data_IF_353167053204
#
_entry.id   IF_353167053204
#
_cell.length_a   1.000
_cell.length_b   1.000
_cell.length_c   1.000
_cell.angle_alpha   90.00
_cell.angle_beta   90.00
_cell.angle_gamma   90.00
#
_symmetry.space_group_name_H-M   'P 1'
#
loop_
_entity.id
_entity.type
_entity.pdbx_description
1 polymer ?
#
# COMPACT_ATOMS: atom_id res chain seq x y z
N UNK A 1 1.20 17.32 -18.42
CA UNK A 1 2.15 15.60 -18.43
C UNK A 1 1.38 14.76 -18.60
N UNK A 2 1.97 13.40 -18.88
CA UNK A 2 1.23 12.41 -18.98
C UNK A 2 1.31 11.68 -17.87
N UNK A 3 -0.07 11.63 -17.44
CA UNK A 3 -0.64 10.26 -16.32
C UNK A 3 -0.05 9.25 -16.04
N UNK A 4 0.04 9.03 -17.31
CA UNK A 4 0.26 6.95 -17.56
C UNK A 4 1.34 6.70 -17.13
N UNK A 5 3.01 7.88 -16.83
CA UNK A 5 4.24 7.91 -17.07
C UNK A 5 4.45 8.46 -15.76
N UNK A 6 4.09 9.41 -15.20
CA UNK A 6 4.16 10.00 -13.85
C UNK A 6 3.83 9.39 -12.58
N UNK A 7 2.18 8.75 -12.72
CA UNK A 7 1.70 8.11 -11.87
C UNK A 7 2.53 6.90 -10.94
N UNK A 8 2.97 5.83 -11.84
CA UNK A 8 3.84 4.63 -11.14
C UNK A 8 5.33 5.12 -10.71
N UNK A 9 5.94 6.10 -11.76
CA UNK A 9 7.24 6.68 -11.02
C UNK A 9 6.62 7.12 -9.84
N UNK A 10 6.13 7.66 -9.64
CA UNK A 10 5.63 8.54 -8.13
C UNK A 10 5.14 7.33 -6.50
N UNK A 11 4.16 6.93 -7.40
CA UNK A 11 3.53 5.67 -6.23
C UNK A 11 4.70 4.54 -6.23
N UNK A 12 5.89 4.81 -7.24
CA UNK A 12 6.60 4.12 -6.71
C UNK A 12 8.16 4.06 -5.93
N UNK A 13 7.88 5.60 -6.38
CA UNK A 13 9.42 6.45 -5.43
C UNK A 13 8.50 6.38 -3.75
N UNK A 14 7.18 6.58 -3.86
CA UNK A 14 6.33 6.28 -2.59
C UNK A 14 6.60 4.88 -2.31
N UNK A 15 6.45 4.34 -2.78
CA UNK A 15 6.67 2.78 -2.24
C UNK A 15 8.32 2.55 -1.82
N UNK A 16 9.16 2.88 -2.44
CA UNK A 16 10.38 2.19 -1.88
C UNK A 16 10.95 2.79 -0.65
N UNK A 17 10.95 4.60 -1.17
CA UNK A 17 11.54 5.14 -0.30
C UNK A 17 11.31 5.07 1.53
N UNK A 18 10.19 4.70 2.09
CA UNK A 18 10.29 3.43 3.23
C UNK A 18 11.36 2.19 3.50
N UNK A 19 11.17 1.82 2.56
CA UNK A 19 12.80 0.25 2.14
C UNK A 19 14.05 0.97 2.22
N UNK A 20 14.22 2.20 1.70
CA UNK A 20 15.47 2.53 1.55
C UNK A 20 15.90 3.82 2.92
N UNK A 21 14.92 3.81 4.02
CA UNK A 21 14.86 4.11 5.32
C UNK A 21 15.54 3.20 5.87
N UNK A 22 14.75 1.67 5.87
CA UNK A 22 14.66 0.52 6.58
C UNK A 22 16.40 0.35 6.42
N UNK A 23 16.65 0.18 5.10
CA UNK A 23 18.31 -0.39 4.82
C UNK A 23 19.21 0.70 5.19
N UNK A 24 18.79 2.10 5.67
CA UNK A 24 19.88 2.69 5.65
C UNK A 24 19.81 2.85 7.25
N UNK A 25 18.80 2.50 8.10
CA UNK A 25 18.62 2.18 9.50
C UNK A 25 19.45 0.95 10.00
N UNK A 26 19.30 -0.11 9.12
CA UNK A 26 19.99 -1.33 9.31
C UNK A 26 21.50 -1.30 9.42
N UNK A 27 22.15 -0.30 8.33
CA UNK A 27 23.13 -0.43 8.33
C UNK A 27 24.19 0.50 9.14
N UNK A 28 23.15 1.79 9.01
CA UNK A 28 24.23 2.86 10.03
C UNK A 28 22.93 2.91 11.04
N UNK A 29 22.02 2.51 11.15
CA UNK A 29 21.19 3.41 12.98
C UNK A 29 21.67 2.92 13.80
N UNK A 30 22.63 2.12 14.66
CA UNK A 30 23.92 2.02 15.35
C UNK A 30 24.48 2.81 15.91
N UNK A 31 25.23 3.81 14.25
CA UNK A 31 26.19 4.98 14.28
C UNK A 31 25.17 6.26 14.11
N UNK A 32 23.90 6.02 14.22
CA UNK A 32 23.26 7.15 13.94
C UNK A 32 22.87 8.35 15.19
N UNK A 33 23.79 9.15 15.32
CA UNK A 33 23.83 10.06 16.72
C UNK A 33 23.63 9.25 18.04
N UNK A 34 23.52 9.99 18.89
CA UNK A 34 23.88 10.12 20.02
C UNK A 34 22.11 8.65 20.34
N UNK A 35 22.93 7.36 20.73
CA UNK A 35 22.14 6.14 20.81
C UNK A 35 20.93 5.90 20.03
N UNK A 36 21.13 6.60 18.67
CA UNK A 36 20.47 6.16 17.60
C UNK A 36 19.38 6.99 17.33
N UNK A 37 18.96 7.98 17.63
CA UNK A 37 18.02 9.03 17.77
C UNK A 37 17.72 9.46 16.10
N UNK A 38 18.72 9.62 15.71
CA UNK A 38 18.38 10.15 14.05
C UNK A 38 18.06 9.30 13.15
N UNK A 39 17.81 7.75 13.89
CA UNK A 39 16.97 6.82 12.77
C UNK A 39 15.85 7.09 13.06
N UNK A 40 14.85 7.54 14.14
CA UNK A 40 13.83 8.17 14.43
C UNK A 40 13.42 9.15 12.99
N UNK A 41 14.27 10.17 13.19
CA UNK A 41 14.08 11.35 12.62
C UNK A 41 14.42 10.55 10.49
N UNK A 42 14.79 9.68 10.50
CA UNK A 42 15.21 9.36 8.97
C UNK A 42 14.07 8.73 8.66
N UNK A 43 13.34 7.67 9.23
CA UNK A 43 12.52 7.27 9.20
C UNK A 43 10.73 7.85 8.95
N UNK A 44 10.94 9.19 9.68
CA UNK A 44 9.88 9.97 10.04
C UNK A 44 10.16 10.59 8.38
N UNK A 45 11.42 11.34 8.13
CA UNK A 45 11.35 12.12 7.08
C UNK A 45 10.89 10.69 5.54
N UNK A 46 11.26 9.71 5.69
CA UNK A 46 10.69 8.90 4.29
C UNK A 46 9.59 8.89 4.27
N UNK A 47 9.01 8.80 5.66
CA UNK A 47 7.34 8.03 5.59
C UNK A 47 6.91 9.68 4.75
N UNK A 48 6.88 10.62 5.33
CA UNK A 48 6.52 11.96 4.83
C UNK A 48 6.98 12.58 3.48
N UNK A 49 8.04 11.90 3.37
CA UNK A 49 7.98 12.54 1.43
C UNK A 49 7.29 11.15 1.08
N UNK A 50 7.48 9.68 1.16
CA UNK A 50 6.61 9.39 0.33
C UNK A 50 4.73 9.69 0.87
N UNK A 51 4.47 10.31 2.10
CA UNK A 51 2.99 10.75 1.80
C UNK A 51 2.86 11.78 0.66
N UNK A 52 3.94 12.89 0.85
CA UNK A 52 4.41 14.04 -0.54
C UNK A 52 3.78 13.53 -1.70
N UNK A 53 4.74 12.22 -2.54
CA UNK A 53 4.76 11.36 -3.27
C UNK A 53 3.19 11.16 -3.59
N UNK A 54 2.40 10.24 -2.63
CA UNK A 54 1.29 10.41 -2.86
C UNK A 54 0.44 10.96 -3.31
N UNK A 55 0.21 11.89 -2.37
CA UNK A 55 -0.67 13.56 -2.50
C UNK A 55 -0.53 14.14 -3.93
N UNK A 56 0.90 14.37 -4.49
CA UNK A 56 1.33 14.75 -5.93
C UNK A 56 0.60 13.57 -6.63
N UNK A 57 0.56 12.31 -6.86
CA UNK A 57 0.04 11.52 -7.46
C UNK A 57 -1.29 11.15 -7.03
N UNK A 58 -2.02 11.51 -6.24
CA UNK A 58 -2.94 11.77 -6.30
C UNK A 58 -3.74 13.21 -6.83
N UNK A 59 -3.31 14.09 -6.33
CA UNK A 59 -3.53 15.70 -7.38
C UNK A 59 -3.60 15.34 -8.92
N UNK A 60 -2.20 14.48 -9.30
CA UNK A 60 -2.51 14.26 -10.72
C UNK A 60 -3.77 13.43 -11.15
N UNK A 61 -4.25 12.25 -10.66
CA UNK A 61 -5.05 11.50 -10.31
C UNK A 61 -6.54 12.19 -10.80
N UNK A 62 -6.61 13.36 -9.79
CA UNK A 62 -8.07 14.27 -9.55
C UNK A 62 -7.97 15.09 -10.95
N UNK A 63 -7.26 15.40 -11.68
CA UNK A 63 -6.85 16.15 -12.59
C UNK A 63 -7.39 15.54 -13.85
N UNK A 64 -6.69 14.23 -13.91
CA UNK A 64 -7.07 13.36 -14.84
C UNK A 64 -8.79 12.72 -14.97
N UNK A 65 -9.13 12.45 -13.69
CA UNK A 65 -10.27 11.85 -13.63
C UNK A 65 -11.31 13.18 -12.50
N UNK A 66 -11.59 13.86 -13.32
CA UNK A 66 -12.18 14.87 -12.34
C UNK A 66 -13.37 14.15 -11.52
N UNK A 67 -14.01 14.56 -10.56
CA UNK A 67 -15.00 13.72 -10.11
C UNK A 67 -16.23 14.16 -10.29
N UNK A 68 -16.94 13.69 -11.65
CA UNK A 68 -18.27 14.17 -11.44
C UNK A 68 -19.81 14.13 -10.05
N UNK A 69 -19.43 15.37 -9.39
CA UNK A 69 -20.23 15.76 -8.54
C UNK A 69 -21.96 15.38 -9.59
N UNK A 70 -22.66 14.11 -8.84
CA UNK A 70 -23.86 13.76 -9.48
C UNK A 70 -24.36 15.00 -9.42
N UNK A 71 -24.87 16.11 -9.85
CA UNK A 71 -26.05 17.00 -9.46
C UNK A 71 -27.16 16.02 -8.79
N UNK A 72 -27.03 16.10 -7.43
CA UNK A 72 -28.34 15.71 -6.73
C UNK A 72 -29.69 16.68 -7.14
N UNK A 73 -30.29 15.83 -8.30
CA UNK A 73 -31.64 16.44 -8.44
C UNK A 73 -32.44 16.46 -7.44
N UNK A 74 -31.82 17.09 -6.57
CA UNK A 74 -33.10 17.21 -5.53
C UNK A 74 -34.58 17.94 -6.05
N UNK A 75 -34.94 17.19 -6.74
CA UNK A 75 -36.31 17.48 -7.09
C UNK A 75 -37.35 16.83 -6.23
N UNK A 76 -38.15 17.87 -5.30
CA UNK A 76 -38.67 17.93 -4.39
C UNK A 76 -40.08 16.66 -4.99
N UNK A 77 -40.68 16.09 -3.80
CA UNK A 77 -41.85 15.82 -3.93
C UNK A 77 -42.65 17.12 -3.67
N UNK A 78 -43.86 16.98 -4.93
CA UNK A 78 -44.98 16.53 -4.71
C UNK A 78 -46.31 16.15 -5.50
N UNK A 79 -47.21 15.04 -5.46
CA UNK A 79 -47.97 14.39 -5.76
C UNK A 79 -48.92 15.25 -6.22
N UNK A 80 -49.65 14.99 -7.36
CA UNK A 80 -50.62 15.85 -7.61
C UNK A 80 -51.35 16.66 -8.97
N UNK A 81 -51.66 15.98 -9.98
CA UNK A 81 -53.22 16.30 -10.42
C UNK A 81 -53.11 16.55 -12.35
N UNK A 82 -53.63 16.28 -13.30
CA UNK A 82 -54.18 16.03 -14.36
C UNK A 82 -53.95 17.31 -15.32
N UNK A 83 -54.15 16.94 -16.49
CA UNK A 83 -54.77 17.50 -17.63
C UNK A 83 -53.68 18.90 -18.63
N UNK A 84 -53.89 18.54 -19.89
CA UNK A 84 -54.01 19.30 -21.10
C UNK A 84 -52.99 19.88 -21.63
N UNK A 85 -51.76 20.23 -22.30
CA UNK A 85 -51.96 20.50 -24.30
C UNK A 85 -51.26 21.87 -23.67
N UNK A 86 -50.12 21.80 -25.01
CA UNK A 86 -49.78 23.01 -25.74
C UNK A 86 -48.51 23.53 -25.25
N UNK A 87 -47.38 23.28 -25.77
CA UNK A 87 -46.18 24.52 -25.78
C UNK A 87 -45.16 24.11 -26.93
N UNK A 88 -44.90 25.11 -28.04
CA UNK A 88 -44.23 25.14 -29.04
C UNK A 88 -42.96 24.72 -28.61
N UNK A 89 -42.10 25.02 -30.17
CA UNK A 89 -40.65 24.47 -30.04
C UNK A 89 -40.09 25.92 -29.73
N UNK A 90 -38.98 25.61 -29.06
CA UNK A 90 -38.28 26.87 -28.02
C UNK A 90 -36.78 26.21 -28.74
N UNK A 91 -35.95 26.90 -29.60
CA UNK A 91 -34.15 26.19 -29.96
C UNK A 91 -33.74 27.01 -28.79
N UNK A 92 -33.57 25.78 -27.89
CA UNK A 92 -31.82 25.90 -26.61
C UNK A 92 -31.39 25.03 -27.71
N UNK A 93 -30.38 25.39 -28.62
CA UNK A 93 -28.80 24.28 -28.46
C UNK A 93 -28.29 24.04 -27.53
N UNK A 94 -28.34 22.98 -26.97
CA UNK A 94 -27.85 22.32 -25.84
C UNK A 94 -26.78 21.50 -26.98
N UNK A 95 -25.61 22.43 -27.52
CA UNK A 95 -24.25 22.26 -27.93
C UNK A 95 -23.62 20.49 -27.32
N UNK A 96 -23.62 19.20 -27.89
CA UNK A 96 -22.97 18.15 -27.09
C UNK A 96 -21.71 18.68 -26.29
N UNK A 97 -22.09 18.87 -25.12
CA UNK A 97 -20.82 18.58 -24.43
C UNK A 97 -20.37 17.32 -24.64
N UNK A 98 -19.09 17.76 -25.61
CA UNK A 98 -18.25 16.67 -25.79
C UNK A 98 -18.10 16.04 -24.40
N UNK A 99 -17.85 14.43 -24.30
CA UNK A 99 -17.60 14.19 -23.05
C UNK A 99 -16.12 14.16 -22.87
N UNK A 100 -15.80 15.03 -22.10
CA UNK A 100 -14.36 14.83 -22.03
C UNK A 100 -13.60 13.52 -21.47
N UNK A 101 -13.08 13.76 -22.31
CA UNK A 101 -12.84 12.07 -22.24
C UNK A 101 -11.81 11.98 -21.05
N UNK A 102 -12.73 10.77 -20.22
CA UNK A 102 -12.33 10.21 -19.20
C UNK A 102 -11.16 9.38 -19.05
N UNK A 103 -9.94 9.49 -18.47
CA UNK A 103 -8.95 8.90 -18.26
C UNK A 103 -9.42 7.47 -18.44
N UNK A 104 -8.35 6.61 -18.74
CA UNK A 104 -8.44 5.30 -18.48
C UNK A 104 -8.64 4.86 -16.72
N UNK A 105 -9.62 4.06 -16.45
CA UNK A 105 -9.53 3.27 -15.58
C UNK A 105 -9.27 3.24 -14.51
N UNK A 106 -7.84 2.53 -15.22
CA UNK A 106 -7.02 2.03 -14.64
C UNK A 106 -5.23 2.12 -15.38
N UNK A 107 -4.59 1.84 -14.80
CA UNK A 107 -2.98 2.22 -15.33
C UNK A 107 -2.26 0.73 -15.11
N UNK A 108 -1.90 -0.12 -15.80
CA UNK A 108 -1.15 -1.23 -15.47
C UNK A 108 0.19 -1.28 -16.45
N UNK A 109 1.19 -2.05 -15.39
CA UNK A 109 2.39 -2.27 -16.47
C UNK A 109 3.29 -3.11 -15.79
N UNK A 110 4.29 -3.89 -16.41
CA UNK A 110 5.25 -4.64 -15.50
C UNK A 110 6.95 -3.86 -15.39
N UNK A 111 7.24 -3.66 -14.60
CA UNK A 111 8.38 -3.07 -14.40
C UNK A 111 9.79 -4.13 -14.40
N UNK A 112 9.23 -5.53 -14.30
CA UNK A 112 10.13 -6.74 -14.54
C UNK A 112 9.37 -8.15 -14.37
N UNK A 113 9.72 -8.64 -16.15
CA UNK A 113 9.43 -10.13 -15.84
C UNK A 113 10.28 -10.94 -15.33
N UNK A 114 9.93 -11.59 -14.15
CA UNK A 114 10.62 -12.92 -13.70
C UNK A 114 10.94 -14.08 -14.09
N UNK A 115 9.81 -14.48 -14.46
CA UNK A 115 9.33 -15.94 -15.14
C UNK A 115 8.70 -15.66 -15.89
N UNK A 116 8.64 -16.31 -17.63
CA UNK A 116 7.39 -16.58 -18.40
C UNK A 116 7.57 -18.21 -18.63
N UNK A 117 7.08 -19.10 -18.63
CA UNK A 117 6.79 -20.50 -19.15
C UNK A 117 6.35 -20.12 -20.28
N UNK A 118 7.06 -20.53 -21.15
CA UNK A 118 6.37 -20.68 -22.96
C UNK A 118 6.36 -22.66 -23.10
N UNK A 119 5.46 -23.02 -22.87
CA UNK A 119 5.05 -24.61 -23.56
C UNK A 119 4.27 -25.11 -22.86
N UNK A 120 3.29 -25.40 -23.53
CA UNK A 120 1.95 -26.70 -23.38
C UNK A 120 1.29 -27.00 -21.89
N UNK A 121 1.96 -26.10 -21.02
CA UNK A 121 1.09 -26.70 -19.38
C UNK A 121 0.99 -25.36 -18.80
N UNK A 122 0.73 -24.61 -19.79
CA UNK A 122 0.01 -23.08 -19.33
C UNK A 122 1.10 -21.94 -19.04
N UNK A 123 0.68 -20.75 -19.67
CA UNK A 123 1.68 -19.63 -19.84
C UNK A 123 1.38 -18.49 -18.05
N UNK A 124 2.56 -19.36 -17.43
CA UNK A 124 2.53 -18.88 -16.02
C UNK A 124 3.64 -17.65 -16.40
N UNK A 125 3.34 -16.47 -16.54
CA UNK A 125 3.62 -15.40 -16.61
C UNK A 125 3.99 -14.23 -15.06
N UNK A 126 5.42 -14.37 -14.56
CA UNK A 126 5.13 -13.88 -13.09
C UNK A 126 6.37 -12.50 -13.32
N UNK A 127 5.49 -11.44 -13.19
CA UNK A 127 6.09 -10.34 -13.21
C UNK A 127 6.28 -9.60 -11.78
N UNK A 128 6.94 -8.43 -11.78
CA UNK A 128 6.64 -7.45 -10.85
C UNK A 128 6.27 -5.93 -11.79
N UNK A 129 4.99 -6.21 -11.29
CA UNK A 129 3.86 -5.61 -12.31
C UNK A 129 3.33 -4.61 -10.95
N UNK A 130 2.80 -3.89 -11.62
CA UNK A 130 2.02 -2.47 -10.70
C UNK A 130 0.74 -2.18 -11.41
N UNK A 131 -0.23 -1.97 -10.50
CA UNK A 131 -1.96 -2.21 -11.05
C UNK A 131 -2.10 -0.41 -10.06
N UNK A 132 -2.49 0.30 -10.74
CA UNK A 132 -2.87 2.09 -10.52
C UNK A 132 -4.01 2.12 -10.65
N UNK A 133 -5.30 2.26 -9.80
CA UNK A 133 -6.61 2.83 -10.39
C UNK A 133 -7.42 3.86 -9.13
N UNK A 134 -8.27 4.18 -9.02
CA UNK A 134 -8.81 5.18 -8.03
C UNK A 134 -8.23 4.74 -6.30
N UNK A 135 -8.73 3.31 -6.11
CA UNK A 135 -8.49 2.83 -4.78
C UNK A 135 -6.84 2.65 -4.75
N UNK A 136 -6.02 2.55 -5.58
CA UNK A 136 -4.67 2.31 -5.27
C UNK A 136 -4.36 3.90 -4.92
N UNK A 137 -4.59 4.74 -5.81
CA UNK A 137 -4.12 5.99 -5.44
C UNK A 137 -4.47 6.84 -3.86
N UNK A 138 -6.03 6.33 -3.69
CA UNK A 138 -6.31 6.60 -2.69
C UNK A 138 -5.72 5.85 -1.21
N UNK A 139 -5.45 4.56 -1.10
CA UNK A 139 -4.47 4.23 -0.25
C UNK A 139 -3.28 4.17 -0.09
N UNK A 140 -2.95 4.89 -1.11
CA UNK A 140 -1.46 5.46 -0.86
C UNK A 140 -1.83 6.47 0.12
N UNK A 141 -2.44 7.17 0.10
CA UNK A 141 -2.36 8.97 0.72
C UNK A 141 -2.99 8.00 2.01
N UNK A 142 -3.91 7.29 2.11
CA UNK A 142 -4.50 7.05 3.91
C UNK A 142 -3.02 6.44 4.24
N UNK A 143 -2.50 5.51 3.74
CA UNK A 143 -1.22 4.72 4.29
C UNK A 143 -0.44 5.43 4.47
N UNK A 144 0.35 6.26 3.74
CA UNK A 144 1.08 7.21 4.24
C UNK A 144 0.93 8.12 5.29
N UNK A 145 -0.33 8.68 5.00
CA UNK A 145 -0.65 9.80 6.07
C UNK A 145 -1.27 8.74 7.63
N UNK A 146 -1.65 7.85 7.59
CA UNK A 146 -1.88 7.45 8.95
C UNK A 146 -0.02 6.90 9.62
N UNK A 147 0.61 6.66 8.54
CA UNK A 147 2.02 5.76 8.91
C UNK A 147 2.66 7.18 8.64
N UNK A 148 2.86 8.39 8.89
CA UNK A 148 3.37 9.53 9.05
C UNK A 148 2.69 10.07 10.77
N UNK A 149 1.85 9.87 10.92
CA UNK A 149 1.08 9.97 12.30
C UNK A 149 1.77 9.56 13.13
N UNK A 150 1.75 7.77 12.97
CA UNK A 150 2.32 6.85 13.63
C UNK A 150 4.30 7.46 14.27
N UNK A 151 4.83 7.34 12.99
CA UNK A 151 6.04 7.69 13.34
C UNK A 151 6.63 8.83 14.31
N UNK A 152 5.71 9.98 14.10
CA UNK A 152 5.71 10.75 14.51
C UNK A 152 5.37 10.62 16.11
N UNK A 153 4.32 10.08 16.38
CA UNK A 153 3.65 9.72 17.78
C UNK A 153 4.98 8.33 18.58
N UNK A 154 5.34 7.63 17.86
CA UNK A 154 6.09 6.54 17.98
C UNK A 154 7.64 7.31 18.55
N UNK A 155 8.06 8.37 17.95
CA UNK A 155 9.58 9.35 17.73
C UNK A 155 9.29 9.43 19.27
N UNK A 156 7.97 9.83 20.16
CA UNK A 156 8.28 10.22 21.39
C UNK A 156 7.87 9.02 22.25
N UNK A 157 6.76 8.22 22.14
CA UNK A 157 6.60 7.12 22.57
C UNK A 157 7.53 6.01 23.02
N UNK A 158 8.55 5.78 21.91
CA UNK A 158 9.89 5.06 22.43
C UNK A 158 10.95 5.43 22.88
N UNK A 159 11.17 7.14 23.39
CA UNK A 159 12.02 7.58 23.85
C UNK A 159 12.71 6.56 25.26
N UNK A 160 12.06 6.13 25.99
CA UNK A 160 12.58 5.05 26.84
C UNK A 160 13.51 4.09 26.51
N UNK A 161 13.62 3.33 25.09
CA UNK A 161 14.17 2.91 24.39
C UNK A 161 15.61 3.25 23.80
N UNK A 162 16.05 4.69 24.22
CA UNK A 162 16.95 5.34 23.57
C UNK A 162 18.41 4.91 24.93
N UNK A 163 17.81 4.84 26.46
CA UNK A 163 18.46 4.39 27.27
C UNK A 163 18.58 3.03 27.48
N UNK A 164 19.58 2.62 28.25
CA UNK A 164 19.20 1.42 29.25
C UNK A 164 17.73 0.97 30.06
N UNK A 165 17.06 -0.14 29.28
CA UNK A 165 16.01 -0.31 29.50
C UNK A 165 15.94 -1.69 30.53
N UNK A 166 15.62 -1.15 31.82
CA UNK A 166 15.34 -2.24 32.81
C UNK A 166 14.02 -2.95 32.55
N UNK A 167 13.30 -3.70 32.53
CA UNK A 167 12.07 -4.59 32.66
C UNK A 167 12.16 -5.52 33.72
N UNK A 168 11.01 -4.85 34.50
CA UNK A 168 10.47 -5.51 35.55
C UNK A 168 9.73 -7.02 34.97
N UNK A 169 9.00 -7.15 34.08
CA UNK A 169 8.15 -8.18 33.97
C UNK A 169 9.17 -9.71 33.54
N UNK A 170 10.39 -8.96 33.48
CA UNK A 170 10.97 -10.47 33.07
C UNK A 170 11.92 -10.54 34.38
N UNK A 171 11.75 -11.36 35.50
CA UNK A 171 12.62 -12.31 36.29
C UNK A 171 13.70 -13.17 35.75
N UNK A 172 14.63 -13.04 36.05
CA UNK A 172 16.16 -13.87 35.83
C UNK A 172 16.52 -14.50 36.66
N UNK A 173 16.82 -15.77 36.14
CA UNK A 173 17.12 -17.55 36.74
C UNK A 173 18.27 -17.13 38.26
N UNK A 174 18.95 -16.20 37.77
CA UNK A 174 19.83 -15.18 39.68
C UNK A 174 19.18 -14.46 40.31
N UNK A 175 17.86 -13.87 39.91
CA UNK A 175 17.07 -13.05 40.76
C UNK A 175 17.38 -11.96 40.77
N UNK A 176 17.03 -10.40 39.90
CA UNK A 176 17.06 -9.24 39.69
C UNK A 176 16.01 -9.69 38.34
N UNK A 177 16.05 -8.15 37.58
CA UNK A 177 15.10 -7.67 36.48
C UNK A 177 16.08 -8.13 35.33
N UNK A 178 15.63 -7.64 34.27
CA UNK A 178 16.22 -7.68 33.25
C UNK A 178 16.55 -6.24 32.82
N UNK A 179 18.39 -5.98 32.49
CA UNK A 179 18.53 -4.71 31.85
C UNK A 179 19.35 -5.18 30.63
N UNK A 180 18.81 -4.20 29.90
CA UNK A 180 19.71 -4.55 28.33
C UNK A 180 19.68 -2.70 27.70
N UNK A 181 20.52 -2.90 26.95
CA UNK A 181 20.63 -1.61 25.84
C UNK A 181 19.27 -1.65 25.01
N UNK A 182 19.16 -0.52 25.35
CA UNK A 182 18.07 0.16 24.05
C UNK A 182 18.61 -0.26 22.66
N UNK A 183 16.88 -0.66 22.39
CA UNK A 183 16.75 -0.98 20.32
C UNK A 183 16.14 -0.06 19.66
N UNK A 184 16.16 1.42 20.61
CA UNK A 184 15.46 2.24 19.50
C UNK A 184 15.79 2.00 17.88
N UNK A 185 16.37 1.84 17.34
CA UNK A 185 16.43 2.00 15.83
C UNK A 185 16.30 0.65 15.18
N UNK A 186 16.52 -0.68 15.95
CA UNK A 186 15.51 -1.89 15.51
C UNK A 186 13.59 -1.41 15.04
N UNK A 187 13.21 -0.49 16.14
CA UNK A 187 11.81 -0.38 16.64
C UNK A 187 11.75 0.60 14.97
N UNK A 188 12.25 1.54 14.56
CA UNK A 188 12.30 2.57 13.75
C UNK A 188 12.37 1.79 12.32
N UNK A 189 13.22 0.38 12.27
CA UNK A 189 13.70 -0.34 11.24
C UNK A 189 12.43 -1.45 10.83
N UNK A 190 11.63 -1.49 11.80
CA UNK A 190 10.74 -2.90 11.63
C UNK A 190 9.05 -2.03 11.02
N UNK A 191 9.10 -0.43 11.53
CA UNK A 191 8.28 0.20 11.32
C UNK A 191 8.18 0.73 9.88
N UNK A 192 9.54 0.79 9.43
CA UNK A 192 9.64 1.21 8.33
C UNK A 192 9.29 0.31 6.97
N UNK A 193 9.81 -1.04 7.58
CA UNK A 193 9.68 -2.29 6.38
C UNK A 193 8.09 -2.75 6.09
N UNK A 194 7.22 -2.28 7.61
CA UNK A 194 5.93 -2.65 7.83
C UNK A 194 5.15 -1.70 6.84
N UNK A 195 5.38 -0.61 6.51
CA UNK A 195 5.52 0.90 5.51
C UNK A 195 5.23 0.52 3.89
N UNK A 196 6.47 -0.49 3.74
CA UNK A 196 6.99 -0.80 2.71
C UNK A 196 6.28 -2.04 1.81
N UNK A 197 5.63 -3.05 3.19
CA UNK A 197 5.57 -3.97 2.80
C UNK A 197 3.66 -3.31 2.54
N UNK A 198 3.15 -2.78 3.40
CA UNK A 198 1.97 -2.38 3.45
C UNK A 198 1.59 -1.45 1.39
N UNK A 199 2.09 -0.79 1.48
CA UNK A 199 2.46 -0.02 0.33
C UNK A 199 2.58 -0.96 -0.87
N UNK A 200 3.39 -2.03 -0.87
CA UNK A 200 3.82 -2.83 -1.82
C UNK A 200 2.23 -3.78 -2.36
N UNK A 201 1.62 -3.81 -0.85
CA UNK A 201 0.33 -4.92 -1.70
C UNK A 201 -0.37 -3.85 -2.50
N UNK A 202 -0.46 -2.78 -1.90
CA UNK A 202 -1.18 -1.46 -2.48
C UNK A 202 -1.15 -1.55 -3.88
N UNK A 203 0.10 -1.47 -4.72
CA UNK A 203 0.50 -0.92 -5.84
C UNK A 203 0.53 -2.50 -6.74
N UNK A 204 0.51 -3.82 -6.04
CA UNK A 204 0.69 -5.00 -6.87
C UNK A 204 0.29 -5.09 -8.22
N UNK A 205 0.40 -5.81 -8.94
CA UNK A 205 -0.29 -5.61 -10.30
C UNK A 205 -0.13 -7.29 -10.81
N UNK A 206 0.02 -7.96 -9.54
CA UNK A 206 -0.89 -9.65 -9.37
C UNK A 206 -1.09 -9.94 -8.43
N UNK A 207 -1.71 -10.72 -8.59
CA UNK A 207 -1.99 -12.14 -7.06
C UNK A 207 -0.95 -12.52 -6.39
N UNK A 208 0.23 -12.72 -7.15
CA UNK A 208 1.41 -13.13 -6.50
C UNK A 208 2.04 -12.54 -5.52
N UNK A 209 2.28 -10.99 -6.81
CA UNK A 209 2.79 -10.31 -5.45
C UNK A 209 2.17 -9.82 -4.57
N UNK A 210 1.12 -9.58 -4.97
CA UNK A 210 -0.11 -9.61 -2.96
C UNK A 210 0.63 -10.46 -2.03
N UNK A 211 0.56 -11.66 -2.70
CA UNK A 211 1.04 -13.06 -1.70
C UNK A 211 2.52 -12.75 -0.65
N UNK A 212 3.35 -12.37 -1.84
CA UNK A 212 4.48 -11.82 -1.26
C UNK A 212 5.06 -10.53 -0.47
N UNK A 213 4.01 -9.68 -0.13
CA UNK A 213 3.97 -8.47 0.68
C UNK A 213 3.32 -8.82 1.74
N UNK A 214 1.97 -9.64 1.26
CA UNK A 214 1.11 -9.97 2.66
C UNK A 214 1.92 -10.85 3.34
N UNK A 215 2.92 -11.77 3.06
CA UNK A 215 3.48 -12.58 3.87
C UNK A 215 4.63 -11.81 4.32
N UNK A 216 5.46 -10.61 3.71
CA UNK A 216 6.19 -9.95 4.42
C UNK A 216 5.06 -8.93 5.40
N UNK A 217 3.73 -8.49 5.34
CA UNK A 217 3.04 -7.70 6.49
C UNK A 217 2.98 -8.59 7.43
N UNK A 218 3.01 -10.14 7.29
CA UNK A 218 3.01 -11.36 8.52
C UNK A 218 4.65 -10.67 9.41
N UNK A 219 5.18 -10.70 8.30
CA UNK A 219 6.99 -11.24 9.27
C UNK A 219 6.95 -9.69 9.77
N UNK A 220 6.82 -8.66 9.30
CA UNK A 220 6.92 -7.32 9.73
C UNK A 220 5.99 -7.10 11.17
N UNK A 221 5.24 -7.87 11.51
CA UNK A 221 4.07 -7.57 12.73
C UNK A 221 4.44 -8.14 13.67
N UNK A 222 5.20 -9.55 13.45
CA UNK A 222 6.32 -10.78 13.92
C UNK A 222 7.26 -9.88 14.93
N UNK A 223 7.82 -9.05 14.11
CA UNK A 223 9.41 -8.03 14.67
C UNK A 223 8.55 -7.34 15.47
N UNK A 224 7.34 -6.30 15.28
CA UNK A 224 6.86 -5.61 16.09
C UNK A 224 6.30 -5.37 17.20
N UNK A 225 4.91 -6.75 17.36
CA UNK A 225 4.90 -7.53 18.84
C UNK A 225 5.90 -8.54 18.98
N UNK A 226 6.84 -8.74 18.63
CA UNK A 226 8.00 -9.08 19.45
C UNK A 226 9.18 -8.44 19.44
N UNK A 227 8.93 -7.02 19.42
CA UNK A 227 9.86 -6.44 20.39
C UNK A 227 10.73 -6.51 21.41
N UNK A 228 9.98 -6.51 22.48
CA UNK A 228 9.92 -7.42 23.93
C UNK A 228 10.32 -8.55 23.94
N UNK A 229 11.41 -9.60 22.79
CA UNK A 229 11.13 -10.37 23.09
C UNK A 229 11.60 -11.88 24.11
N UNK A 230 11.75 -10.58 25.28
CA UNK A 230 12.20 -11.20 26.72
C UNK A 230 10.92 -11.27 27.31
N UNK A 231 10.21 -11.22 26.81
CA UNK A 231 8.67 -11.15 27.91
C UNK A 231 8.10 -12.31 26.90
N UNK A 232 7.80 -13.25 27.87
CA UNK A 232 7.17 -14.56 27.67
C UNK A 232 5.56 -14.33 27.07
N UNK A 233 5.30 -13.38 27.41
CA UNK A 233 3.87 -12.48 26.94
C UNK A 233 3.64 -11.99 25.64
N UNK A 234 4.97 -11.45 25.19
CA UNK A 234 5.41 -11.00 23.94
C UNK A 234 5.95 -12.02 23.10
N UNK A 235 6.58 -12.70 23.08
CA UNK A 235 6.70 -14.01 22.44
C UNK A 235 5.73 -14.59 22.51
N UNK A 236 4.81 -15.12 22.69
CA UNK A 236 3.85 -15.97 23.14
C UNK A 236 2.98 -15.18 22.35
N UNK A 237 2.43 -14.22 21.89
CA UNK A 237 1.91 -13.15 21.41
C UNK A 237 2.18 -13.10 19.77
N UNK A 238 3.13 -12.51 19.88
CA UNK A 238 3.99 -12.60 18.39
C UNK A 238 3.59 -14.29 18.04
N UNK A 239 4.21 -15.27 18.56
CA UNK A 239 4.10 -16.24 18.03
C UNK A 239 2.65 -16.78 17.29
N UNK A 240 1.78 -16.45 18.09
CA UNK A 240 -0.04 -17.13 18.03
C UNK A 240 -0.69 -15.89 17.11
N UNK A 241 0.22 -14.56 16.61
CA UNK A 241 -0.60 -13.80 15.66
C UNK A 241 0.13 -14.45 14.48
N UNK A 242 1.47 -14.87 14.15
CA UNK A 242 1.74 -15.15 13.17
C UNK A 242 0.93 -16.29 12.70
N UNK A 243 1.29 -17.27 13.44
CA UNK A 243 0.60 -18.23 13.25
C UNK A 243 -0.72 -18.63 12.89
N UNK A 244 -1.72 -17.86 13.38
CA UNK A 244 -2.75 -17.72 12.86
C UNK A 244 -3.13 -16.69 11.56
N UNK A 245 -2.17 -15.76 11.44
CA UNK A 245 -2.09 -15.55 9.90
C UNK A 245 -1.70 -16.41 8.93
N UNK A 246 -0.77 -17.15 9.71
CA UNK A 246 -0.01 -18.54 8.52
C UNK A 246 -1.45 -19.65 8.05
N UNK A 247 -2.35 -19.69 9.45
CA UNK A 247 -3.41 -20.85 8.87
C UNK A 247 -4.22 -19.45 7.92
N UNK A 248 -4.50 -18.59 7.81
CA UNK A 248 -5.77 -17.62 6.82
C UNK A 248 -4.34 -17.91 5.63
N UNK A 249 -2.92 -17.76 5.67
CA UNK A 249 -2.41 -17.67 4.01
C UNK A 249 -2.09 -19.11 3.35
N UNK A 250 -2.38 -20.12 4.15
CA UNK A 250 -2.83 -21.18 3.60
C UNK A 250 -4.13 -21.44 2.70
N UNK A 251 -4.84 -20.82 3.40
CA UNK A 251 -6.42 -20.57 2.77
C UNK A 251 -6.70 -19.79 1.30
N UNK A 252 -5.55 -18.54 1.32
CA UNK A 252 -4.81 -17.58 0.54
C UNK A 252 -4.66 -18.37 -0.58
N UNK A 253 -3.31 -18.97 -0.28
CA UNK A 253 -2.76 -20.16 -1.06
C UNK A 253 -3.81 -20.79 -2.01
N UNK A 254 -4.05 -21.68 -1.53
CA UNK A 254 -5.53 -22.60 -1.89
C UNK A 254 -6.34 -21.79 -2.73
N UNK A 255 -6.79 -20.68 -2.60
CA UNK A 255 -8.11 -19.58 -3.09
C UNK A 255 -6.61 -19.21 -4.63
N UNK A 256 -5.75 -19.21 -4.68
CA UNK A 256 -4.83 -18.55 -5.38
C UNK A 256 -4.62 -19.82 -6.78
N UNK A 257 -4.39 -21.22 -6.18
CA UNK A 257 -4.27 -22.43 -6.84
C UNK A 257 -5.63 -22.87 -7.63
N UNK A 258 -6.86 -22.76 -6.85
CA UNK A 258 -8.13 -22.39 -7.29
C UNK A 258 -7.99 -21.26 -8.49
N UNK A 259 -7.79 -20.30 -9.00
CA UNK A 259 -8.09 -19.37 -9.57
C UNK A 259 -7.12 -19.76 -11.01
N UNK A 260 -6.25 -19.97 -10.77
CA UNK A 260 -5.13 -20.35 -11.67
C UNK A 260 -5.42 -21.56 -12.15
N UNK A 261 -5.71 -22.57 -11.40
CA UNK A 261 -6.70 -23.99 -12.43
C UNK A 261 -8.17 -23.60 -13.22
N UNK A 262 -8.61 -22.14 -12.86
CA UNK A 262 -10.13 -21.79 -13.88
C UNK A 262 -9.56 -21.11 -14.82
N UNK A 263 -8.52 -19.72 -14.48
CA UNK A 263 -8.63 -18.90 -15.52
C UNK A 263 -6.98 -18.77 -16.27
N UNK A 264 -6.19 -20.12 -15.97
CA UNK A 264 -4.59 -20.01 -16.29
C UNK A 264 -4.09 -18.53 -15.73
N UNK A 265 -4.39 -17.95 -15.37
CA UNK A 265 -3.35 -16.40 -14.94
C UNK A 265 -3.77 -16.38 -13.48
N UNK A 266 -2.52 -14.93 -13.27
CA UNK A 266 -2.52 -14.38 -11.97
C UNK A 266 -2.45 -13.14 -12.16
N UNK A 267 -2.68 -12.48 -13.38
CA UNK A 267 -2.99 -10.55 -13.49
C UNK A 267 -4.52 -10.61 -13.65
N UNK A 268 -4.50 -9.59 -12.74
CA UNK A 268 -5.99 -8.88 -12.79
C UNK A 268 -6.46 -8.67 -14.44
N UNK A 269 -7.86 -9.36 -14.54
CA UNK A 269 -8.62 -9.38 -15.62
C UNK A 269 -8.81 -8.24 -16.79
N UNK A 270 -7.85 -6.97 -16.57
CA UNK A 270 -7.88 -6.24 -17.74
C UNK A 270 -6.43 -5.75 -18.25
N UNK A 271 -5.47 -6.29 -18.05
CA UNK A 271 -3.97 -6.37 -18.75
C UNK A 271 -3.98 -7.24 -20.18
N UNK A 272 -5.30 -7.81 -20.37
CA UNK A 272 -5.59 -8.56 -21.91
C UNK A 272 -6.35 -7.63 -22.58
N UNK A 273 -7.13 -6.67 -22.20
CA UNK A 273 -8.29 -5.65 -22.97
C UNK A 273 -7.31 -4.28 -23.83
N UNK A 274 -5.84 -4.00 -23.37
CA UNK A 274 -4.97 -3.37 -24.12
C UNK A 274 -4.23 -3.96 -25.68
N UNK A 275 -4.45 -5.47 -25.39
CA UNK A 275 -4.06 -6.03 -26.70
C UNK A 275 -5.25 -5.88 -27.49
N UNK A 276 -6.29 -5.92 -27.39
CA UNK A 276 -7.64 -6.43 -28.08
C UNK A 276 -7.79 -4.82 -29.00
N UNK A 277 -7.06 -4.08 -28.38
CA UNK A 277 -7.29 -2.66 -29.23
C UNK A 277 -6.10 -2.67 -29.99
N UNK A 278 -5.70 -3.39 -31.02
CA UNK A 278 -4.97 -3.17 -32.10
C UNK A 278 -4.44 -1.35 -32.30
N UNK A 279 -3.61 -0.92 -31.81
CA UNK A 279 -3.18 0.39 -32.23
C UNK A 279 -1.42 0.32 -32.61
N UNK A 280 -1.31 -0.60 -33.21
CA UNK A 280 0.33 -0.87 -33.76
C UNK A 280 0.23 0.85 -34.61
N UNK A 281 1.65 1.66 -33.85
CA UNK A 281 3.11 1.68 -34.76
C UNK A 281 3.57 2.78 -34.22
N UNK A 282 4.70 2.27 -33.93
CA UNK A 282 6.01 3.41 -33.64
C UNK A 282 6.23 3.93 -32.55
#
# INVERSE_FOLDING_TARGET
>A
MDPASQLPLLLGLAWLTPLASFVAILFFGPRMGPQGKNAAWVATAAIVASLLFSLVAFGIWLEAHPVQVAAHDLHAADSHDSHDSHAKPQDSADAPREPVAAGPIAYSGDWYTLYETGNETGNLKLSIGWYIDALTVMMFVVVTLIASCIHFYAAGYMSDELDAVTDHEVSLSAGGHLHRPGRFPRFFQALSLFCFSMLGIVIAGNLAMVFIFWELVGICSWFLIGFYYERQSAATAANKAFIVNRVGDFGMLIGLMAIWGALGTFHFADSTRTDADGVGSV
#
